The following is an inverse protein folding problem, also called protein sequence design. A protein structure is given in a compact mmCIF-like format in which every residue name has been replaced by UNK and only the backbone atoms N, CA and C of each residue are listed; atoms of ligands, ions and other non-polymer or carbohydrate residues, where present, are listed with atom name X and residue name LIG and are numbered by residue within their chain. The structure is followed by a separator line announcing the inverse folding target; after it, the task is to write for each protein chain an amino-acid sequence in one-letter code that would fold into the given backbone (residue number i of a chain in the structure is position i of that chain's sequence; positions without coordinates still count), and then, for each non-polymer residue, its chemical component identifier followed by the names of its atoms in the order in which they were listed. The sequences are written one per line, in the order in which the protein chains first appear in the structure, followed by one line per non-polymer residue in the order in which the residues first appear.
data_IF_778585830225
#
_entry.id   IF_778585830225
#
_cell.length_a   1.000
_cell.length_b   1.000
_cell.length_c   1.000
_cell.angle_alpha   90.00
_cell.angle_beta   90.00
_cell.angle_gamma   90.00
#
_symmetry.space_group_name_H-M   'P 1'
#
loop_
_entity.id
_entity.type
_entity.pdbx_description
1 polymer ?
#
# COMPACT_ATOMS: atom_id res chain seq x y z
N UNK A 1 -39.16 30.78 -33.99
CA UNK A 1 -40.37 29.58 -33.88
C UNK A 1 -41.55 29.36 -35.06
N UNK A 2 -41.14 28.61 -36.15
CA UNK A 2 -42.46 28.44 -36.77
C UNK A 2 -44.06 29.09 -36.76
N UNK A 3 -44.12 30.12 -37.45
CA UNK A 3 -45.66 30.78 -36.88
C UNK A 3 -46.53 29.48 -37.31
N UNK A 4 -48.09 29.98 -36.09
CA UNK A 4 -48.63 28.41 -35.91
C UNK A 4 -49.29 28.51 -37.48
N UNK A 5 -49.47 29.51 -38.29
CA UNK A 5 -50.17 29.03 -39.80
C UNK A 5 -48.81 28.59 -40.29
N UNK A 6 -47.90 28.88 -40.56
CA UNK A 6 -47.22 27.89 -41.68
C UNK A 6 -46.68 26.64 -40.95
N UNK A 7 -47.24 26.23 -39.65
CA UNK A 7 -47.17 24.79 -39.32
C UNK A 7 -48.17 24.12 -39.37
N UNK A 8 -49.35 24.68 -40.10
CA UNK A 8 -50.64 24.27 -40.46
C UNK A 8 -51.25 24.17 -41.98
N UNK A 9 -49.90 25.01 -42.54
CA UNK A 9 -49.46 24.85 -43.72
C UNK A 9 -48.77 23.66 -44.17
N UNK A 10 -48.14 23.83 -43.40
CA UNK A 10 -47.30 22.53 -43.77
C UNK A 10 -47.72 20.99 -43.46
N UNK A 11 -48.85 20.62 -42.08
CA UNK A 11 -49.66 19.66 -41.73
C UNK A 11 -50.55 19.57 -42.72
N UNK A 12 -50.93 20.93 -43.32
CA UNK A 12 -52.50 20.75 -44.73
C UNK A 12 -51.58 19.63 -46.03
N UNK A 13 -50.14 20.58 -46.54
CA UNK A 13 -49.87 20.07 -47.61
C UNK A 13 -49.05 18.73 -47.94
N UNK A 14 -48.86 17.91 -46.01
CA UNK A 14 -48.20 16.73 -45.63
C UNK A 14 -49.37 15.66 -45.73
N UNK A 15 -50.51 16.42 -45.30
CA UNK A 15 -52.34 15.74 -44.86
C UNK A 15 -52.55 15.23 -46.53
N UNK A 16 -52.50 16.01 -47.50
CA UNK A 16 -52.53 16.32 -48.80
C UNK A 16 -51.96 15.02 -49.69
N UNK A 17 -50.66 15.28 -49.56
CA UNK A 17 -49.81 13.90 -50.00
C UNK A 17 -50.08 12.76 -49.37
N UNK A 18 -50.10 12.89 -48.53
CA UNK A 18 -50.46 11.64 -47.48
C UNK A 18 -52.04 10.71 -48.27
N UNK A 19 -52.75 11.26 -48.39
CA UNK A 19 -54.15 10.92 -48.94
C UNK A 19 -54.00 10.63 -50.68
N UNK A 20 -53.59 11.68 -51.05
CA UNK A 20 -52.92 10.83 -52.80
C UNK A 20 -52.15 9.92 -52.96
N UNK A 21 -51.03 9.66 -51.93
CA UNK A 21 -50.56 8.43 -51.89
C UNK A 21 -51.28 6.89 -51.86
N UNK A 22 -52.49 7.19 -50.77
CA UNK A 22 -53.64 6.22 -50.27
C UNK A 22 -54.13 6.22 -51.43
N UNK A 23 -54.80 6.46 -52.32
CA UNK A 23 -55.98 6.71 -52.96
C UNK A 23 -55.32 7.20 -54.57
N UNK A 24 -54.57 5.89 -54.89
CA UNK A 24 -54.03 5.70 -55.94
C UNK A 24 -54.77 4.73 -57.36
N UNK A 25 -55.89 3.80 -56.65
CA UNK A 25 -56.78 2.90 -57.32
C UNK A 25 -58.17 2.99 -57.62
N UNK A 26 -59.11 2.96 -58.09
CA UNK A 26 -60.30 2.75 -57.86
C UNK A 26 -61.09 2.25 -56.48
N UNK A 27 -60.14 0.86 -56.75
CA UNK A 27 -60.83 0.38 -55.76
C UNK A 27 -60.45 -0.14 -54.54
N UNK A 28 -59.38 1.12 -54.05
CA UNK A 28 -59.56 1.43 -53.13
C UNK A 28 -60.47 2.32 -51.88
N UNK A 29 -60.94 3.04 -52.92
CA UNK A 29 -62.27 4.05 -52.31
C UNK A 29 -63.57 2.88 -51.55
N UNK A 30 -63.53 1.80 -51.51
CA UNK A 30 -64.10 0.68 -50.71
C UNK A 30 -63.80 0.93 -49.38
N UNK A 31 -62.27 0.84 -49.20
CA UNK A 31 -61.83 0.82 -47.80
C UNK A 31 -61.55 2.39 -46.85
N UNK A 32 -62.08 3.30 -47.47
CA UNK A 32 -61.98 5.12 -46.85
C UNK A 32 -62.25 5.14 -45.89
N UNK A 33 -63.74 4.26 -45.63
CA UNK A 33 -64.20 4.04 -43.79
C UNK A 33 -63.57 3.84 -43.06
N UNK A 34 -62.72 2.30 -43.30
CA UNK A 34 -61.60 1.90 -42.30
C UNK A 34 -60.28 2.92 -42.10
N UNK A 35 -59.98 4.12 -43.22
CA UNK A 35 -58.81 4.78 -43.49
C UNK A 35 -59.30 5.60 -42.32
N UNK A 36 -60.13 6.16 -42.95
CA UNK A 36 -61.24 7.43 -41.96
C UNK A 36 -61.13 7.00 -40.13
N UNK A 37 -62.22 5.79 -39.93
CA UNK A 37 -62.26 5.31 -38.65
C UNK A 37 -60.44 5.11 -38.16
N UNK A 38 -59.22 4.68 -38.98
CA UNK A 38 -57.75 4.86 -37.94
C UNK A 38 -57.14 6.08 -38.21
N UNK A 39 -57.48 7.19 -38.87
CA UNK A 39 -57.18 8.74 -38.50
C UNK A 39 -58.16 8.87 -37.57
N UNK A 40 -59.64 8.63 -37.50
CA UNK A 40 -59.71 9.65 -36.21
C UNK A 40 -59.63 8.64 -34.83
N UNK A 41 -59.20 7.56 -34.71
CA UNK A 41 -58.47 6.79 -33.94
C UNK A 41 -57.11 7.42 -33.48
N UNK A 42 -56.29 7.90 -34.48
CA UNK A 42 -54.80 8.21 -34.67
C UNK A 42 -54.76 9.86 -33.84
N UNK A 43 -55.99 10.55 -34.50
CA UNK A 43 -56.08 12.02 -34.16
C UNK A 43 -56.89 11.57 -31.97
N UNK A 44 -57.65 11.12 -31.78
CA UNK A 44 -57.71 10.59 -30.82
C UNK A 44 -57.14 10.46 -29.94
N UNK A 45 -56.14 9.69 -29.96
CA UNK A 45 -54.87 8.91 -29.31
C UNK A 45 -53.93 10.46 -28.98
N UNK A 46 -53.46 11.23 -30.22
CA UNK A 46 -52.70 12.24 -30.15
C UNK A 46 -53.33 13.48 -29.40
N UNK A 47 -54.53 13.27 -29.77
CA UNK A 47 -55.44 14.51 -28.85
C UNK A 47 -55.37 14.35 -27.23
N UNK A 48 -55.51 13.26 -26.92
CA UNK A 48 -55.13 12.57 -25.66
C UNK A 48 -53.87 12.52 -24.86
N UNK A 49 -52.68 11.92 -25.57
CA UNK A 49 -51.57 12.54 -25.31
C UNK A 49 -50.50 13.86 -25.30
N UNK A 50 -51.93 14.76 -26.24
CA UNK A 50 -51.54 16.20 -26.35
C UNK A 50 -52.18 16.88 -24.94
N UNK A 51 -53.39 16.73 -24.70
CA UNK A 51 -54.11 16.69 -23.56
C UNK A 51 -53.26 16.47 -22.32
N UNK A 52 -52.71 15.30 -22.23
CA UNK A 52 -52.31 14.58 -20.88
C UNK A 52 -50.69 15.41 -20.67
N UNK A 53 -49.92 15.69 -22.07
CA UNK A 53 -48.97 16.41 -22.07
C UNK A 53 -48.88 18.12 -21.22
N UNK A 54 -49.78 18.71 -22.50
CA UNK A 54 -50.23 19.84 -21.33
C UNK A 54 -50.71 19.81 -19.93
N UNK A 55 -51.42 19.22 -19.84
CA UNK A 55 -52.10 19.16 -18.53
C UNK A 55 -50.62 18.83 -17.37
N UNK A 56 -49.99 17.83 -18.07
CA UNK A 56 -48.70 17.77 -16.90
C UNK A 56 -47.62 18.66 -17.12
N UNK A 57 -47.62 19.65 -17.91
CA UNK A 57 -46.82 21.30 -17.98
C UNK A 57 -47.56 21.89 -17.15
N UNK A 58 -48.40 22.19 -17.41
CA UNK A 58 -49.29 23.08 -16.33
C UNK A 58 -49.66 22.75 -15.33
N UNK A 59 -49.57 21.33 -14.53
CA UNK A 59 -49.13 20.64 -13.40
C UNK A 59 -48.37 21.17 -12.68
N UNK A 60 -46.86 20.94 -13.77
CA UNK A 60 -45.24 21.21 -13.21
C UNK A 60 -45.14 22.83 -13.21
N UNK A 61 -46.06 23.77 -14.18
CA UNK A 61 -45.82 25.06 -13.51
C UNK A 61 -46.79 25.45 -12.72
N UNK A 62 -47.91 25.14 -12.30
CA UNK A 62 -48.38 25.47 -10.97
C UNK A 62 -47.75 24.58 -9.86
N UNK A 63 -47.05 23.68 -9.69
CA UNK A 63 -46.19 23.15 -8.78
C UNK A 63 -44.63 24.35 -8.67
N UNK A 64 -44.44 24.11 -8.95
CA UNK A 64 -43.49 25.13 -9.84
C UNK A 64 -43.20 26.82 -9.04
N UNK A 65 -44.52 27.46 -9.11
CA UNK A 65 -44.99 28.57 -9.30
C UNK A 65 -45.65 28.56 -7.48
N UNK A 66 -45.92 27.78 -7.22
CA UNK A 66 -46.45 27.41 -5.41
C UNK A 66 -44.89 26.71 -4.75
N UNK A 67 -43.78 26.40 -5.06
CA UNK A 67 -42.81 26.14 -4.87
C UNK A 67 -41.86 27.03 -4.45
N UNK A 68 -42.12 28.26 -5.34
CA UNK A 68 -41.32 29.70 -5.47
C UNK A 68 -41.61 30.46 -4.61
N UNK A 69 -43.24 30.80 -4.24
CA UNK A 69 -44.02 30.95 -3.46
C UNK A 69 -43.63 30.83 -1.89
N UNK A 70 -43.53 29.13 -1.84
CA UNK A 70 -43.35 28.73 -0.77
C UNK A 70 -41.67 29.13 0.04
N UNK A 71 -40.83 29.12 -1.33
CA UNK A 71 -39.18 29.46 -0.90
C UNK A 71 -39.02 30.75 -0.43
N UNK A 72 -40.07 31.98 -1.04
CA UNK A 72 -40.53 33.16 -0.81
C UNK A 72 -40.39 33.54 0.60
N UNK A 73 -41.67 32.63 0.95
CA UNK A 73 -42.51 32.90 2.46
C UNK A 73 -40.98 32.81 3.29
N UNK A 74 -40.58 31.96 2.90
CA UNK A 74 -39.07 30.69 3.59
C UNK A 74 -37.89 31.49 4.03
N UNK A 75 -37.64 32.64 3.15
CA UNK A 75 -36.91 33.50 2.99
C UNK A 75 -37.20 34.53 3.73
N UNK A 76 -38.73 35.31 3.84
CA UNK A 76 -38.83 36.19 4.31
C UNK A 76 -38.54 35.76 6.16
N UNK A 77 -39.43 34.34 6.25
CA UNK A 77 -39.00 34.10 7.90
C UNK A 77 -37.81 33.60 7.94
N UNK A 78 -36.91 33.31 7.55
CA UNK A 78 -35.33 33.16 7.76
C UNK A 78 -34.66 34.24 8.02
N UNK A 79 -35.24 35.73 7.22
CA UNK A 79 -34.34 37.50 7.42
C UNK A 79 -34.97 37.39 9.19
N UNK A 80 -36.45 37.46 9.21
CA UNK A 80 -37.11 37.82 10.38
C UNK A 80 -36.41 36.88 11.64
N UNK A 81 -36.01 35.65 11.96
CA UNK A 81 -35.28 35.53 12.63
C UNK A 81 -33.97 35.62 12.61
N UNK A 82 -33.60 35.82 11.41
CA UNK A 82 -31.76 36.10 11.17
C UNK A 82 -32.23 37.57 12.54
N UNK A 83 -32.70 38.40 12.22
CA UNK A 83 -32.87 39.77 12.80
C UNK A 83 -33.14 39.74 14.07
N UNK A 84 -34.33 38.62 14.82
CA UNK A 84 -34.49 38.54 15.47
C UNK A 84 -33.13 37.86 16.37
N UNK A 85 -32.57 36.95 15.90
CA UNK A 85 -30.89 36.11 16.47
C UNK A 85 -29.93 37.52 16.43
N UNK A 86 -29.96 38.20 15.91
CA UNK A 86 -28.82 39.79 15.97
C UNK A 86 -29.32 40.72 16.80
N UNK A 87 -30.67 40.48 17.11
CA UNK A 87 -31.34 41.39 18.43
C UNK A 87 -30.86 40.87 19.83
N UNK A 88 -31.44 39.38 19.83
CA UNK A 88 -30.89 38.71 20.90
C UNK A 88 -29.03 38.47 20.83
N UNK A 89 -28.52 38.31 20.20
CA UNK A 89 -26.98 38.39 20.19
C UNK A 89 -26.52 39.70 21.21
N UNK A 90 -27.15 40.71 20.53
CA UNK A 90 -26.52 42.62 21.30
C UNK A 90 -26.76 42.26 23.01
N UNK A 91 -27.25 41.25 23.62
CA UNK A 91 -27.54 41.20 24.82
C UNK A 91 -26.30 40.29 25.30
N UNK A 92 -25.50 39.63 24.53
CA UNK A 92 -24.60 38.79 25.10
C UNK A 92 -23.42 39.15 25.24
N UNK A 93 -22.71 40.71 25.12
CA UNK A 93 -21.34 41.02 25.06
C UNK A 93 -21.65 41.38 26.45
N UNK A 94 -22.65 42.02 27.35
CA UNK A 94 -22.57 42.29 28.42
C UNK A 94 -22.96 41.38 29.28
N UNK A 95 -23.84 40.58 29.01
CA UNK A 95 -23.84 39.34 29.72
C UNK A 95 -22.54 38.86 29.76
N UNK A 96 -22.05 38.47 29.10
CA UNK A 96 -20.20 37.89 29.15
C UNK A 96 -19.57 38.44 30.45
N UNK A 97 -19.44 40.07 30.08
CA UNK A 97 -19.30 40.67 31.16
C UNK A 97 -19.67 40.69 32.74
N UNK A 98 -20.63 40.59 32.78
CA UNK A 98 -21.48 39.95 34.13
C UNK A 98 -21.27 38.33 34.89
N UNK A 99 -20.88 37.67 33.90
CA UNK A 99 -20.84 36.22 33.95
C UNK A 99 -18.97 36.41 34.25
N UNK A 100 -18.43 36.95 33.79
CA UNK A 100 -17.10 37.27 34.38
C UNK A 100 -16.35 36.31 35.29
N UNK A 101 -17.04 36.91 36.63
CA UNK A 101 -16.17 36.32 38.20
C UNK A 101 -17.23 34.98 38.15
N UNK A 102 -18.13 34.82 38.12
CA UNK A 102 -18.72 33.39 37.47
C UNK A 102 -17.28 32.26 36.15
N UNK A 103 -16.88 32.58 35.47
CA UNK A 103 -16.62 32.01 34.54
C UNK A 103 -14.86 31.90 34.94
N UNK A 104 -13.99 33.01 36.02
CA UNK A 104 -13.21 32.66 36.81
C UNK A 104 -12.92 31.50 37.55
N UNK A 105 -14.31 32.06 38.38
CA UNK A 105 -14.40 30.49 39.39
C UNK A 105 -14.72 29.17 38.86
N UNK A 106 -15.30 29.52 37.37
CA UNK A 106 -15.82 27.99 36.90
C UNK A 106 -13.91 27.45 36.28
N UNK A 107 -13.45 28.17 36.02
CA UNK A 107 -11.88 28.46 35.28
C UNK A 107 -11.53 27.85 36.40
N UNK A 108 -11.20 28.23 37.20
CA UNK A 108 -10.69 27.78 38.67
C UNK A 108 -11.14 26.39 39.40
N UNK A 109 -12.58 26.01 39.46
CA UNK A 109 -13.08 24.96 39.62
C UNK A 109 -12.97 23.85 38.76
N UNK A 110 -12.77 23.94 37.63
CA UNK A 110 -12.39 23.19 36.27
C UNK A 110 -10.92 22.65 36.38
N UNK A 111 -10.19 23.49 36.63
CA UNK A 111 -8.64 23.43 37.37
C UNK A 111 -8.35 22.55 38.30
N UNK A 112 -8.81 22.87 39.73
CA UNK A 112 -9.30 21.91 40.79
C UNK A 112 -9.54 20.66 40.42
N UNK A 113 -10.66 20.57 39.41
CA UNK A 113 -11.46 19.29 39.28
C UNK A 113 -10.17 18.30 38.26
N UNK A 114 -9.52 18.97 37.74
CA UNK A 114 -8.84 18.56 36.45
C UNK A 114 -7.50 17.80 37.25
N UNK A 115 -6.90 18.92 38.35
CA UNK A 115 -5.92 18.77 39.37
C UNK A 115 -5.83 17.26 40.16
N UNK A 116 -7.66 17.65 40.54
CA UNK A 116 -7.88 16.34 41.93
C UNK A 116 -7.86 14.83 40.62
N UNK A 117 -8.22 15.04 39.78
CA UNK A 117 -7.95 13.45 38.63
C UNK A 117 -6.78 12.90 38.29
N UNK A 118 -5.76 14.17 38.02
CA UNK A 118 -4.31 13.96 37.82
C UNK A 118 -3.82 13.70 39.08
N UNK A 119 -4.15 13.73 39.91
CA UNK A 119 -3.54 13.11 41.09
C UNK A 119 -3.43 12.14 41.16
N UNK A 120 -4.87 11.54 40.96
CA UNK A 120 -5.54 10.02 41.22
C UNK A 120 -4.73 9.13 40.09
N UNK A 121 -3.92 9.84 39.04
CA UNK A 121 -2.88 9.23 38.19
C UNK A 121 -1.77 9.31 38.67
N UNK A 122 -1.53 10.22 39.10
CA UNK A 122 -0.03 10.46 39.76
C UNK A 122 0.20 8.82 40.59
N UNK A 123 -0.74 9.13 41.82
CA UNK A 123 -0.62 7.62 42.86
C UNK A 123 -0.66 6.40 42.30
N UNK A 124 -1.38 6.10 41.14
CA UNK A 124 -1.28 4.90 40.57
C UNK A 124 -0.41 4.61 38.96
N UNK A 125 0.24 5.74 38.69
CA UNK A 125 1.49 5.77 37.78
C UNK A 125 2.56 4.35 38.03
N UNK A 126 3.29 4.25 39.31
CA UNK A 126 4.49 3.25 39.55
C UNK A 126 3.27 1.78 39.21
N UNK A 127 2.37 1.44 39.74
CA UNK A 127 1.65 0.40 40.03
C UNK A 127 1.08 -0.14 38.91
N UNK A 128 0.39 0.96 37.95
CA UNK A 128 0.29 0.87 36.40
C UNK A 128 1.60 0.35 35.74
N UNK A 129 2.25 1.31 35.44
CA UNK A 129 3.84 0.63 35.27
C UNK A 129 4.42 -0.96 35.13
N UNK A 130 4.58 -1.07 36.57
CA UNK A 130 5.01 -2.53 37.35
C UNK A 130 4.14 -3.32 36.32
N UNK A 131 2.36 -3.41 36.48
CA UNK A 131 1.54 -3.96 35.75
C UNK A 131 2.04 -4.24 34.11
N UNK A 132 2.23 -3.24 33.45
CA UNK A 132 2.46 -3.02 31.86
C UNK A 132 3.76 -3.55 31.78
N UNK A 133 4.98 -3.51 32.61
CA UNK A 133 6.14 -4.66 32.47
C UNK A 133 5.43 -6.45 32.89
N UNK A 134 4.59 -6.34 33.41
CA UNK A 134 4.34 -7.75 33.50
C UNK A 134 3.43 -8.51 32.38
N UNK A 135 2.41 -7.76 32.08
CA UNK A 135 1.93 -8.02 30.81
C UNK A 135 2.29 -8.02 29.45
N UNK A 136 3.65 -7.50 29.65
CA UNK A 136 4.34 -7.16 28.49
C UNK A 136 5.22 -8.70 28.23
N UNK A 137 5.68 -9.48 29.82
CA UNK A 137 6.40 -10.32 29.93
C UNK A 137 5.43 -11.62 30.01
N UNK A 138 4.06 -11.25 30.15
CA UNK A 138 3.05 -12.87 29.58
C UNK A 138 2.20 -12.66 28.25
N UNK A 139 3.06 -11.58 27.22
CA UNK A 139 2.68 -11.62 26.09
C UNK A 139 1.35 -10.51 25.59
N UNK A 140 0.37 -10.35 26.59
CA UNK A 140 -0.89 -9.75 27.13
C UNK A 140 -0.58 -8.33 25.94
N UNK A 141 -0.10 -7.97 25.21
CA UNK A 141 0.41 -6.59 24.28
C UNK A 141 -0.93 -5.79 24.13
N UNK A 142 -2.36 -5.77 23.90
CA UNK A 142 -3.31 -5.33 23.59
C UNK A 142 -3.58 -4.53 25.48
N UNK A 143 -3.44 -5.24 26.19
CA UNK A 143 -3.67 -4.91 27.35
C UNK A 143 -2.28 -3.91 28.44
N UNK A 144 -1.43 -4.17 27.83
CA UNK A 144 -0.16 -3.31 28.25
C UNK A 144 -0.30 -2.27 27.35
N UNK A 145 -0.50 -2.54 25.84
CA UNK A 145 -0.53 -0.85 25.40
C UNK A 145 -1.56 -0.30 25.17
N UNK A 146 -2.99 -0.86 26.02
CA UNK A 146 -3.94 0.42 26.69
C UNK A 146 -3.84 0.94 27.49
N UNK A 147 -3.21 -0.04 29.09
CA UNK A 147 -2.27 0.29 29.91
C UNK A 147 -1.49 1.95 29.74
N UNK A 148 -0.48 1.73 28.65
CA UNK A 148 0.60 2.58 27.82
C UNK A 148 -0.24 4.00 27.77
N UNK A 149 -1.06 3.33 26.90
CA UNK A 149 -1.70 4.58 26.20
C UNK A 149 -2.53 5.34 27.40
N UNK A 150 -3.16 5.03 28.52
CA UNK A 150 -3.78 5.52 29.45
C UNK A 150 -2.55 6.34 30.51
N UNK A 151 -1.16 5.89 30.62
CA UNK A 151 -0.46 6.92 31.24
C UNK A 151 0.28 7.55 30.63
N UNK A 152 0.24 7.11 28.74
CA UNK A 152 0.60 8.40 27.83
C UNK A 152 -0.16 9.68 27.81
N UNK A 153 -1.73 9.30 27.87
CA UNK A 153 -2.55 10.33 27.38
C UNK A 153 -2.80 11.29 29.15
N UNK A 154 -3.18 10.65 30.22
CA UNK A 154 -2.30 11.28 31.62
C UNK A 154 -1.30 12.20 31.73
N UNK A 155 0.28 11.52 31.23
CA UNK A 155 0.78 12.23 31.32
C UNK A 155 1.05 13.78 30.02
N UNK A 156 0.30 13.33 28.59
CA UNK A 156 -0.16 14.49 27.69
C UNK A 156 -1.11 15.49 27.98
N UNK A 157 -1.91 15.15 28.59
CA UNK A 157 -2.91 16.21 29.66
C UNK A 157 -2.86 16.92 30.64
N UNK A 158 -1.47 16.39 31.41
CA UNK A 158 -0.93 17.36 32.58
C UNK A 158 -0.02 17.96 31.78
N UNK A 159 0.75 17.38 30.47
CA UNK A 159 1.70 18.67 30.25
C UNK A 159 0.70 19.77 29.29
N UNK A 160 0.30 19.32 28.83
CA UNK A 160 -0.70 20.21 28.17
C UNK A 160 -1.42 21.55 28.73
N UNK A 161 -1.55 21.25 29.91
CA UNK A 161 -2.22 22.21 31.16
C UNK A 161 -1.50 22.64 31.40
N UNK A 162 0.14 22.25 31.50
CA UNK A 162 1.51 23.24 31.82
C UNK A 162 1.43 24.03 30.62
N UNK A 163 1.44 23.78 29.69
CA UNK A 163 1.62 24.53 28.63
C UNK A 163 0.89 25.28 28.35
N UNK A 164 -0.70 25.51 28.68
CA UNK A 164 -1.52 26.61 28.73
C UNK A 164 -1.37 27.45 30.12
N UNK A 165 -0.80 27.43 30.98
CA UNK A 165 -0.23 27.91 31.61
C UNK A 165 0.72 29.17 31.78
N UNK A 166 0.18 30.12 32.31
CA UNK A 166 1.18 31.67 31.81
C UNK A 166 2.83 31.58 32.02
N UNK A 167 2.95 30.91 33.58
CA UNK A 167 4.17 30.68 34.27
C UNK A 167 4.35 29.15 34.07
N UNK A 168 5.43 29.47 32.89
CA UNK A 168 6.08 27.78 32.15
C UNK A 168 7.25 27.58 33.61
N UNK A 169 6.92 27.18 34.89
CA UNK A 169 8.06 26.34 35.73
C UNK A 169 8.93 25.43 34.79
N UNK A 170 9.93 25.65 34.76
CA UNK A 170 11.44 25.12 33.87
C UNK A 170 11.17 23.57 35.20
N UNK A 171 10.95 24.42 36.45
CA UNK A 171 11.54 23.00 37.49
C UNK A 171 10.31 22.15 37.11
N UNK A 172 9.10 22.44 37.15
CA UNK A 172 7.82 21.18 37.18
C UNK A 172 7.97 20.38 35.63
N UNK A 173 8.46 21.06 34.49
CA UNK A 173 8.51 20.41 33.17
C UNK A 173 9.86 19.17 33.96
N UNK A 174 10.76 19.36 34.30
CA UNK A 174 12.02 18.39 34.55
C UNK A 174 11.05 17.27 36.02
N UNK A 175 10.47 17.79 36.57
CA UNK A 175 9.63 17.19 37.88
C UNK A 175 8.99 15.98 36.87
N UNK A 176 8.14 16.19 36.22
CA UNK A 176 7.09 15.89 35.33
C UNK A 176 7.91 14.78 34.36
N UNK A 177 8.84 15.12 33.53
CA UNK A 177 9.74 14.29 33.02
C UNK A 177 10.46 13.43 33.32
N UNK A 178 11.06 13.78 34.86
CA UNK A 178 11.59 12.39 35.37
C UNK A 178 10.27 11.44 36.42
N UNK A 179 9.32 11.90 36.71
CA UNK A 179 8.39 11.03 37.06
C UNK A 179 7.38 10.18 36.02
N UNK A 180 7.40 10.45 34.67
CA UNK A 180 7.24 9.52 33.57
C UNK A 180 8.31 8.75 32.71
N UNK A 181 9.54 9.08 32.96
CA UNK A 181 10.55 7.89 32.68
C UNK A 181 10.45 6.95 32.59
N UNK A 182 9.96 6.11 33.53
CA UNK A 182 9.18 4.81 33.40
C UNK A 182 8.46 4.48 32.75
N UNK A 183 7.29 5.50 32.23
CA UNK A 183 6.60 5.27 31.09
C UNK A 183 7.06 5.08 29.64
N UNK A 184 8.27 5.84 29.49
CA UNK A 184 9.02 5.65 28.21
C UNK A 184 9.96 4.32 28.09
N UNK A 185 10.37 4.04 29.62
CA UNK A 185 11.09 2.90 29.16
C UNK A 185 9.82 1.66 29.45
N UNK A 186 8.54 1.77 29.64
CA UNK A 186 7.75 0.81 28.77
C UNK A 186 7.24 1.21 27.75
N UNK A 187 7.85 1.47 27.14
CA UNK A 187 6.89 2.00 25.76
C UNK A 187 8.30 1.63 25.15
N UNK A 188 9.32 1.58 25.24
CA UNK A 188 10.57 0.75 24.80
C UNK A 188 10.83 -0.40 24.82
N UNK A 189 10.09 -1.02 25.61
CA UNK A 189 10.01 -2.79 26.24
C UNK A 189 8.55 -3.18 25.06
N UNK A 190 7.68 -2.20 25.40
CA UNK A 190 6.73 -3.02 23.98
C UNK A 190 6.90 -2.66 22.67
N UNK A 191 7.92 -1.65 22.23
CA UNK A 191 8.43 -1.11 20.68
C UNK A 191 9.50 -3.15 20.41
N UNK A 192 10.36 -2.99 21.56
CA UNK A 192 10.93 -3.81 21.20
C UNK A 192 10.47 -5.05 21.02
N UNK A 193 9.55 -5.51 21.67
CA UNK A 193 8.64 -7.06 22.21
C UNK A 193 7.99 -6.81 20.58
N UNK A 194 7.34 -6.32 19.93
CA UNK A 194 6.88 -5.89 18.84
C UNK A 194 7.26 -5.94 17.71
N UNK A 195 9.04 -5.65 17.97
CA UNK A 195 9.90 -5.70 16.93
C UNK A 195 10.43 -7.30 16.52
N UNK A 196 10.26 -7.63 17.81
CA UNK A 196 11.06 -9.79 17.76
C UNK A 196 9.86 -10.20 16.86
N UNK A 197 8.56 -10.09 17.43
CA UNK A 197 7.14 -10.38 16.67
C UNK A 197 6.89 -10.19 15.57
N UNK A 198 7.30 -9.31 14.61
CA UNK A 198 7.33 -8.76 13.36
C UNK A 198 8.57 -9.15 12.72
N UNK A 199 9.74 -9.57 13.29
CA UNK A 199 11.18 -10.07 12.91
C UNK A 199 10.78 -11.65 12.78
N UNK A 200 9.61 -12.55 13.67
CA UNK A 200 9.38 -13.67 13.39
C UNK A 200 7.90 -13.61 12.59
N UNK A 201 7.49 -13.03 11.79
CA UNK A 201 6.30 -12.79 10.88
C UNK A 201 5.87 -14.32 10.92
N UNK A 202 6.98 -14.16 9.33
CA UNK A 202 7.04 -16.30 8.58
C UNK A 202 6.53 -17.09 9.88
N UNK A 203 7.19 -17.30 10.68
CA UNK A 203 7.03 -18.72 11.37
C UNK A 203 6.08 -18.11 12.60
N UNK A 204 5.59 -17.08 13.55
CA UNK A 204 4.51 -16.70 13.81
C UNK A 204 3.34 -17.48 13.08
N UNK A 205 2.98 -16.93 12.22
CA UNK A 205 1.73 -16.55 10.89
C UNK A 205 1.50 -18.17 10.83
N UNK A 206 2.25 -18.82 10.55
CA UNK A 206 2.04 -20.59 10.64
C UNK A 206 1.56 -21.17 11.73
N UNK A 207 2.35 -20.63 13.01
CA UNK A 207 1.74 -21.21 14.33
C UNK A 207 0.54 -20.48 15.05
N UNK A 208 0.37 -19.37 15.19
CA UNK A 208 -0.70 -18.65 16.18
C UNK A 208 -0.45 -16.93 15.33
N UNK A 209 -1.51 -16.81 14.34
CA UNK A 209 -1.45 -15.56 13.45
C UNK A 209 -2.03 -14.60 13.53
N UNK A 210 -3.30 -14.64 15.26
CA UNK A 210 -3.50 -13.75 16.69
C UNK A 210 -2.53 -12.89 17.17
N UNK A 211 -1.25 -13.45 16.94
CA UNK A 211 0.09 -12.83 17.46
C UNK A 211 0.39 -11.49 16.23
N UNK A 212 0.50 -11.73 15.41
CA UNK A 212 0.62 -10.84 14.48
C UNK A 212 -0.50 -9.82 14.39
N UNK A 213 -1.78 -10.22 13.81
CA UNK A 213 -2.92 -9.41 14.17
C UNK A 213 -2.78 -8.51 15.26
N UNK A 214 -2.31 -8.84 16.63
CA UNK A 214 -2.60 -8.11 17.71
C UNK A 214 -1.34 -7.15 17.73
N UNK A 215 -0.56 -7.49 17.31
CA UNK A 215 1.13 -6.51 16.97
C UNK A 215 0.24 -5.36 16.10
N UNK A 216 -0.43 -5.63 14.59
CA UNK A 216 -0.44 -5.27 13.98
C UNK A 216 -1.60 -3.91 14.11
N UNK A 217 -2.44 -4.59 14.54
CA UNK A 217 -3.24 -3.73 15.19
C UNK A 217 -2.93 -2.49 16.84
N UNK A 218 -2.20 -2.79 17.23
CA UNK A 218 -1.31 -2.12 18.07
C UNK A 218 -0.73 -0.88 17.23
N UNK A 219 0.11 -1.14 15.98
CA UNK A 219 0.78 -0.06 15.31
C UNK A 219 -0.06 0.75 14.56
N UNK A 220 -1.60 -0.16 14.47
CA UNK A 220 -2.62 1.12 13.34
C UNK A 220 -2.85 2.12 14.69
N UNK A 221 -3.35 1.54 15.69
CA UNK A 221 -3.59 2.57 16.83
C UNK A 221 -2.22 3.55 16.80
N UNK A 222 -1.48 3.35 17.08
CA UNK A 222 -0.27 4.15 17.52
C UNK A 222 -0.06 5.10 16.14
N UNK A 223 -0.46 5.14 14.72
CA UNK A 223 -0.37 5.78 13.81
C UNK A 223 -1.63 6.47 13.46
N UNK A 224 -2.56 6.28 14.30
CA UNK A 224 -3.99 6.96 14.29
C UNK A 224 -3.77 8.11 15.50
N UNK A 225 -2.89 7.86 16.67
CA UNK A 225 -2.11 8.63 17.77
C UNK A 225 -1.58 9.69 16.84
N UNK A 226 -0.80 9.21 16.49
CA UNK A 226 0.32 10.24 15.68
C UNK A 226 -0.23 11.27 14.63
N UNK A 227 -1.39 10.88 13.75
CA UNK A 227 -2.08 11.69 12.90
C UNK A 227 -2.84 12.45 13.68
N UNK A 228 -3.65 11.99 14.27
CA UNK A 228 -4.34 13.04 15.46
C UNK A 228 -3.41 13.77 16.68
N UNK A 229 -2.06 13.60 17.11
CA UNK A 229 -1.02 14.45 17.23
C UNK A 229 -0.74 15.80 16.00
N UNK A 230 -0.39 15.15 15.32
CA UNK A 230 0.30 16.21 14.07
C UNK A 230 -0.83 16.67 13.76
N UNK A 231 -2.97 16.73 13.72
CA UNK A 231 -3.20 17.57 13.30
C UNK A 231 -3.60 18.59 14.82
N UNK A 232 -3.75 18.19 16.49
CA UNK A 232 -3.53 19.06 16.94
C UNK A 232 -2.51 20.17 17.54
N UNK A 233 -1.38 19.37 16.45
CA UNK A 233 -0.22 20.48 16.81
C UNK A 233 -0.58 21.82 16.21
N UNK A 234 -1.24 22.45 15.44
CA UNK A 234 -2.55 23.38 14.85
C UNK A 234 -2.51 24.19 16.06
N UNK A 235 -2.55 23.84 17.06
CA UNK A 235 -2.91 24.28 18.62
C UNK A 235 -1.65 24.66 19.35
N UNK A 236 -0.54 24.14 18.56
CA UNK A 236 0.58 24.99 19.41
C UNK A 236 1.46 24.08 20.47
N UNK A 237 0.54 22.55 20.53
CA UNK A 237 1.34 21.69 21.74
C UNK A 237 1.62 20.45 20.80
N UNK A 238 2.69 19.51 20.88
CA UNK A 238 3.15 18.65 20.63
C UNK A 238 3.75 17.62 21.58
N UNK A 239 2.64 16.64 22.12
CA UNK A 239 3.43 15.83 23.24
C UNK A 239 4.73 14.89 22.68
N UNK A 240 5.40 14.45 23.85
CA UNK A 240 6.60 14.14 23.81
C UNK A 240 7.06 12.91 23.55
N UNK A 241 7.79 12.78 22.14
CA UNK A 241 8.28 11.60 21.74
C UNK A 241 6.89 11.61 20.38
N UNK A 242 6.33 12.30 20.01
CA UNK A 242 5.50 12.17 18.42
C UNK A 242 6.06 12.55 17.67
N UNK A 243 5.59 12.21 16.57
CA UNK A 243 5.30 11.50 16.01
C UNK A 243 6.31 9.51 16.07
N UNK A 244 5.12 8.79 16.57
CA UNK A 244 6.87 7.33 16.68
C UNK A 244 6.69 6.66 15.50
N UNK A 245 5.93 7.19 14.47
CA UNK A 245 5.78 6.24 13.07
C UNK A 245 6.33 4.25 13.00
N UNK A 246 5.21 3.94 13.81
CA UNK A 246 5.33 2.46 14.16
C UNK A 246 5.38 1.87 12.67
N UNK A 247 4.63 1.98 11.85
CA UNK A 247 4.44 1.84 10.43
C UNK A 247 5.44 1.27 10.18
N UNK A 248 6.12 3.14 9.87
CA UNK A 248 7.77 2.96 9.22
C UNK A 248 8.38 1.84 9.60
N UNK A 249 8.65 2.09 10.79
CA UNK A 249 9.68 0.56 12.20
C UNK A 249 9.62 -0.60 11.92
N UNK A 250 8.02 -1.06 11.49
CA UNK A 250 7.26 -2.22 11.37
C UNK A 250 7.85 -2.85 10.00
N UNK A 251 8.07 -1.61 9.03
CA UNK A 251 8.46 -2.24 7.48
C UNK A 251 9.97 -2.58 7.39
N UNK A 252 10.87 -1.65 8.34
CA UNK A 252 12.28 -1.84 8.35
C UNK A 252 12.45 -3.19 8.65
N UNK A 253 11.71 -3.36 9.81
CA UNK A 253 12.20 -4.64 10.91
C UNK A 253 11.43 -5.86 9.82
N UNK A 254 10.61 -6.22 9.40
CA UNK A 254 10.65 -7.03 7.91
C UNK A 254 11.28 -6.83 7.09
N UNK A 255 11.95 -6.12 7.00
CA UNK A 255 12.90 -5.84 5.38
C UNK A 255 13.90 -6.40 6.18
N UNK A 256 14.61 -6.08 7.52
CA UNK A 256 15.83 -6.55 7.73
C UNK A 256 15.61 -8.35 8.34
N UNK A 257 14.25 -8.83 8.75
CA UNK A 257 14.27 -9.73 8.80
C UNK A 257 14.24 -11.02 7.33
N UNK A 258 13.89 -9.98 6.48
CA UNK A 258 14.36 -10.61 5.35
C UNK A 258 15.37 -10.61 4.60
N UNK A 259 16.43 -9.75 5.29
CA UNK A 259 18.26 -9.64 5.07
C UNK A 259 18.68 -10.87 5.70
N UNK A 260 17.82 -10.85 6.71
CA UNK A 260 18.86 -12.40 7.75
C UNK A 260 18.36 -13.83 7.49
N UNK A 261 17.27 -13.87 6.76
CA UNK A 261 16.84 -15.04 6.24
C UNK A 261 17.73 -15.36 5.20
N UNK A 262 18.21 -14.36 4.16
CA UNK A 262 19.00 -14.32 3.36
C UNK A 262 20.06 -14.68 3.09
N UNK A 263 20.84 -13.77 3.96
CA UNK A 263 22.36 -14.25 4.59
C UNK A 263 22.93 -15.39 5.44
N UNK A 264 21.34 -15.72 6.14
CA UNK A 264 21.59 -17.48 7.04
C UNK A 264 21.11 -18.47 5.67
N UNK A 265 20.71 -17.95 4.56
CA UNK A 265 21.29 -19.30 4.07
C UNK A 265 22.56 -19.56 3.09
N UNK A 266 23.83 -18.48 3.20
CA UNK A 266 25.16 -18.17 2.94
C UNK A 266 25.52 -19.71 4.03
N UNK A 267 25.13 -21.30 3.90
CA UNK A 267 25.77 -21.66 4.79
C UNK A 267 27.51 -22.37 4.43
N UNK A 268 28.14 -22.22 3.48
CA UNK A 268 29.33 -22.42 3.06
C UNK A 268 30.12 -21.47 2.76
N UNK A 269 31.46 -21.65 3.02
CA UNK A 269 32.41 -20.79 2.94
C UNK A 269 33.03 -20.95 1.64
N UNK A 270 33.28 -20.39 0.44
CA UNK A 270 34.16 -20.36 -0.80
C UNK A 270 35.26 -21.40 -1.02
N UNK A 271 35.96 -21.62 0.45
CA UNK A 271 37.36 -22.24 0.61
C UNK A 271 36.66 -23.70 0.65
N UNK A 272 35.45 -24.25 1.37
CA UNK A 272 35.09 -25.47 1.73
C UNK A 272 34.23 -26.20 0.65
N UNK A 273 33.81 -25.41 -0.16
CA UNK A 273 33.51 -25.85 -1.71
C UNK A 273 33.08 -25.46 -3.18
N UNK A 274 33.54 -25.74 -4.11
CA UNK A 274 33.62 -25.51 -5.22
C UNK A 274 32.23 -25.38 -6.04
N UNK A 275 30.97 -25.84 -5.34
CA UNK A 275 29.71 -25.41 -5.92
C UNK A 275 29.01 -24.59 -4.99
N UNK A 276 29.49 -23.62 -3.57
CA UNK A 276 29.06 -23.15 -2.54
C UNK A 276 27.79 -22.25 -3.49
N UNK A 277 28.21 -21.73 -4.68
CA UNK A 277 27.69 -20.18 -5.25
C UNK A 277 26.37 -21.65 -5.71
N UNK A 278 25.98 -22.29 -6.30
CA UNK A 278 25.29 -22.91 -6.90
C UNK A 278 23.96 -23.49 -5.57
N UNK A 279 24.71 -24.03 -4.22
CA UNK A 279 24.30 -24.35 -3.22
C UNK A 279 23.37 -22.89 -2.15
N UNK A 280 24.44 -21.47 -2.65
CA UNK A 280 23.64 -20.98 -2.08
C UNK A 280 22.43 -20.36 -2.50
N UNK A 281 22.60 -20.15 -4.00
CA UNK A 281 21.46 -19.91 -5.16
C UNK A 281 20.47 -20.62 -4.66
N UNK A 282 20.65 -21.88 -5.02
CA UNK A 282 19.05 -23.00 -5.11
C UNK A 282 18.67 -23.06 -3.74
N UNK A 283 19.29 -22.62 -2.74
CA UNK A 283 18.47 -22.59 -1.58
C UNK A 283 18.02 -21.45 -1.01
N UNK A 284 18.15 -20.23 -1.47
CA UNK A 284 17.73 -19.17 -1.84
C UNK A 284 16.94 -18.89 -2.61
N UNK A 285 16.45 -19.70 -3.52
CA UNK A 285 15.38 -20.18 -4.53
C UNK A 285 14.57 -20.67 -3.67
N UNK A 286 14.39 -21.56 -2.96
CA UNK A 286 13.82 -22.63 -2.26
C UNK A 286 13.13 -21.59 -1.23
N UNK A 287 13.96 -20.80 -0.87
CA UNK A 287 13.32 -19.68 0.14
C UNK A 287 12.65 -18.86 0.17
N UNK A 288 12.81 -18.22 -0.72
CA UNK A 288 12.32 -17.14 -1.37
C UNK A 288 10.58 -17.65 -1.84
N UNK A 289 10.84 -18.71 -2.38
CA UNK A 289 9.83 -19.15 -3.00
C UNK A 289 8.60 -19.63 -2.03
N UNK A 290 8.89 -20.44 -0.99
CA UNK A 290 8.20 -20.69 0.18
C UNK A 290 7.74 -19.61 1.35
N UNK A 291 8.72 -19.05 1.46
CA UNK A 291 8.08 -17.78 2.13
C UNK A 291 7.15 -16.68 1.27
N UNK A 292 7.29 -16.49 -0.31
CA UNK A 292 6.56 -15.34 -1.12
C UNK A 292 5.15 -16.29 -0.69
N UNK A 293 5.22 -17.72 -0.56
CA UNK A 293 3.65 -18.45 -1.25
C UNK A 293 3.06 -18.80 0.36
N UNK A 294 4.10 -18.60 1.80
CA UNK A 294 3.47 -18.00 3.10
C UNK A 294 2.65 -16.74 3.19
N UNK A 295 3.42 -15.72 2.71
CA UNK A 295 2.88 -14.67 2.39
C UNK A 295 1.77 -14.19 2.21
N UNK A 296 1.41 -15.06 0.37
CA UNK A 296 0.11 -15.04 -0.10
C UNK A 296 -0.52 -15.68 0.53
N UNK A 297 -0.61 -16.79 1.29
CA UNK A 297 -1.50 -17.60 1.74
C UNK A 297 -1.64 -17.42 3.26
N UNK A 298 -0.92 -17.11 4.45
CA UNK A 298 -0.80 -16.92 5.30
C UNK A 298 -0.94 -15.40 6.07
N UNK A 299 -0.15 -14.57 5.05
CA UNK A 299 -0.27 -13.48 5.86
C UNK A 299 -1.46 -12.20 5.30
N UNK A 300 -1.84 -12.41 3.89
CA UNK A 300 -2.58 -11.63 3.92
C UNK A 300 -3.93 -11.17 4.27
N UNK A 301 -4.26 -12.53 4.99
CA UNK A 301 -5.87 -12.40 6.20
C UNK A 301 -5.06 -11.76 7.18
N UNK A 302 -3.88 -11.89 7.82
CA UNK A 302 -3.84 -10.39 8.92
C UNK A 302 -3.02 -9.39 8.81
N UNK A 303 -2.58 -8.70 7.74
CA UNK A 303 -2.49 -7.82 7.23
C UNK A 303 -3.69 -6.77 6.76
N UNK A 304 -3.74 -5.80 7.26
CA UNK A 304 -4.39 -4.63 6.18
C UNK A 304 -4.59 -4.51 4.97
N UNK A 305 -5.83 -4.64 4.34
CA UNK A 305 -5.57 -4.55 2.64
C UNK A 305 -4.68 -3.09 2.22
N UNK A 306 -4.48 -1.88 2.45
CA UNK A 306 -3.87 -1.16 2.57
C UNK A 306 -2.39 -1.13 2.20
N UNK A 307 -2.02 -1.91 3.40
CA UNK A 307 -0.48 -2.03 2.93
C UNK A 307 0.20 -3.20 1.65
N UNK A 308 -0.47 -3.40 1.01
CA UNK A 308 -0.31 -4.45 -0.21
C UNK A 308 1.19 -5.45 0.20
N UNK A 309 0.34 -6.37 1.20
CA UNK A 309 1.82 -6.93 2.16
C UNK A 309 2.75 -7.66 1.14
N UNK A 310 1.71 -8.69 0.09
CA UNK A 310 2.89 -9.49 -0.77
C UNK A 310 3.52 -8.59 -2.36
N UNK A 311 3.14 -7.42 -2.54
CA UNK A 311 4.00 -6.84 -3.22
C UNK A 311 5.30 -6.08 -2.06
N UNK A 312 5.02 -5.59 -1.13
CA UNK A 312 5.72 -5.14 -0.10
C UNK A 312 7.38 -6.59 0.31
N UNK A 313 6.43 -7.23 0.46
CA UNK A 313 7.41 -8.51 0.39
C UNK A 313 8.29 -9.09 -0.71
N UNK A 314 7.64 -9.21 -1.89
CA UNK A 314 8.20 -9.25 -3.26
C UNK A 314 9.84 -7.85 -3.34
N UNK A 315 9.09 -6.49 -3.26
CA UNK A 315 10.25 -5.61 -3.30
C UNK A 315 11.17 -5.64 -2.14
N UNK A 316 10.99 -6.64 -0.78
CA UNK A 316 12.20 -6.70 0.10
C UNK A 316 12.97 -7.54 -0.73
N UNK A 317 12.33 -8.78 -0.70
CA UNK A 317 13.38 -10.39 -1.51
C UNK A 317 14.08 -9.93 -2.31
N UNK A 318 13.40 -9.18 -3.44
CA UNK A 318 14.23 -8.54 -4.61
C UNK A 318 15.50 -7.55 -4.05
N UNK A 319 15.01 -6.47 -3.58
CA UNK A 319 15.99 -5.44 -3.00
C UNK A 319 17.28 -6.10 -1.90
N UNK A 320 16.95 -6.97 -1.26
CA UNK A 320 17.87 -8.11 -0.22
C UNK A 320 18.67 -8.95 -1.10
N UNK A 321 17.77 -9.48 -2.30
CA UNK A 321 18.92 -10.35 -2.87
C UNK A 321 19.88 -9.15 -4.16
N UNK A 322 19.36 -8.25 -4.58
CA UNK A 322 19.63 -7.72 -5.28
C UNK A 322 21.13 -7.12 -4.78
N UNK A 323 21.58 -6.49 -3.57
CA UNK A 323 22.27 -6.47 -2.62
C UNK A 323 23.00 -7.23 -2.25
N UNK A 324 22.92 -8.94 -2.20
CA UNK A 324 23.66 -9.93 -1.64
C UNK A 324 24.47 -10.63 -2.95
N UNK A 325 23.79 -10.43 -4.12
CA UNK A 325 24.65 -10.66 -5.23
C UNK A 325 25.03 -9.90 -5.43
N UNK A 326 25.19 -8.52 -4.93
CA UNK A 326 26.39 -7.03 -6.12
C UNK A 326 27.41 -7.84 -5.23
N UNK A 327 27.22 -7.80 -3.58
CA UNK A 327 28.17 -8.34 -2.72
C UNK A 327 29.52 -9.62 -2.96
N UNK A 328 28.35 -10.34 -3.30
CA UNK A 328 29.28 -11.52 -4.45
C UNK A 328 29.88 -11.26 -5.67
N UNK A 329 29.28 -10.48 -6.60
CA UNK A 329 29.93 -10.16 -7.74
C UNK A 329 31.25 -8.89 -7.41
N UNK A 330 31.13 -7.87 -6.12
CA UNK A 330 32.21 -7.18 -5.64
C UNK A 330 33.35 -8.16 -5.21
N UNK A 331 32.69 -9.08 -4.52
CA UNK A 331 34.01 -10.09 -3.68
C UNK A 331 34.64 -11.04 -4.95
N UNK A 332 34.31 -10.76 -6.15
CA UNK A 332 34.86 -11.46 -7.26
C UNK A 332 34.53 -12.97 -7.72
N UNK A 333 34.30 -13.14 -8.77
CA UNK A 333 34.52 -14.47 -9.52
C UNK A 333 35.17 -15.48 -9.56
N UNK A 334 34.96 -16.71 -9.92
CA UNK A 334 36.32 -17.32 -11.20
C UNK A 334 35.26 -18.49 -11.44
N UNK A 335 35.93 -18.84 -12.87
CA UNK A 335 35.50 -19.75 -13.60
C UNK A 335 34.16 -19.83 -13.78
N UNK A 336 33.62 -21.15 -13.49
CA UNK A 336 31.94 -21.55 -13.44
C UNK A 336 30.87 -20.77 -12.75
N UNK A 337 31.51 -20.03 -11.93
CA UNK A 337 30.96 -19.21 -10.93
C UNK A 337 30.37 -18.31 -12.04
N UNK A 338 30.78 -17.54 -12.47
CA UNK A 338 30.48 -16.20 -13.59
C UNK A 338 28.64 -16.91 -14.61
N UNK A 339 29.09 -17.77 -15.58
CA UNK A 339 28.25 -18.78 -15.82
C UNK A 339 26.66 -19.11 -14.71
N UNK A 340 26.87 -19.67 -14.12
CA UNK A 340 26.13 -20.03 -12.78
C UNK A 340 25.40 -18.83 -12.46
N UNK A 341 26.13 -17.42 -12.07
CA UNK A 341 25.09 -16.36 -11.56
C UNK A 341 24.70 -16.00 -12.64
N UNK A 342 25.11 -15.84 -13.68
CA UNK A 342 24.39 -15.31 -15.19
C UNK A 342 23.34 -16.02 -15.88
N UNK A 343 23.12 -17.16 -15.58
CA UNK A 343 22.31 -18.27 -16.28
C UNK A 343 20.79 -17.89 -14.87
N UNK A 344 21.19 -17.78 -13.48
CA UNK A 344 20.49 -17.78 -12.41
C UNK A 344 19.91 -16.35 -12.57
N UNK A 345 20.51 -15.03 -12.82
CA UNK A 345 19.52 -13.63 -12.53
C UNK A 345 18.91 -14.13 -14.09
N UNK A 346 19.09 -14.59 -15.41
CA UNK A 346 18.63 -14.11 -16.70
C UNK A 346 17.66 -15.12 -16.86
N UNK A 347 17.77 -16.75 -16.56
CA UNK A 347 16.74 -17.22 -16.39
C UNK A 347 15.55 -18.03 -15.29
N UNK A 348 16.64 -18.02 -14.15
CA UNK A 348 16.21 -18.83 -13.31
C UNK A 348 15.42 -18.28 -12.31
N UNK A 349 15.87 -16.72 -12.04
CA UNK A 349 15.16 -15.38 -11.20
C UNK A 349 13.86 -14.89 -11.91
N UNK A 350 13.89 -14.44 -13.30
CA UNK A 350 12.41 -14.24 -13.87
C UNK A 350 11.69 -15.56 -14.37
N UNK A 351 12.14 -16.66 -14.35
CA UNK A 351 11.37 -17.75 -14.82
C UNK A 351 10.43 -18.52 -13.56
N UNK A 352 9.84 -19.54 -14.41
CA UNK A 352 8.87 -20.24 -13.67
C UNK A 352 9.55 -20.96 -12.59
N UNK A 353 10.52 -20.99 -12.19
CA UNK A 353 11.08 -21.75 -11.09
C UNK A 353 11.00 -20.83 -9.80
N UNK A 354 10.71 -19.79 -10.21
CA UNK A 354 11.26 -18.27 -8.97
C UNK A 354 9.94 -17.41 -8.87
N UNK A 355 10.17 -16.32 -9.78
CA UNK A 355 9.28 -15.33 -9.99
C UNK A 355 8.21 -15.58 -10.77
N UNK A 356 8.23 -15.96 -12.21
CA UNK A 356 7.41 -16.22 -12.77
C UNK A 356 6.19 -17.49 -12.16
N UNK A 357 6.86 -18.17 -10.77
CA UNK A 357 5.82 -19.42 -10.98
C UNK A 357 4.28 -19.19 -10.59
N UNK A 358 3.59 -19.85 -11.14
CA UNK A 358 2.30 -20.06 -11.30
C UNK A 358 1.70 -19.87 -10.23
N UNK A 359 2.31 -20.70 -9.18
CA UNK A 359 1.76 -20.50 -7.46
C UNK A 359 2.26 -19.02 -7.00
N UNK A 360 2.84 -17.74 -7.51
CA UNK A 360 2.91 -16.25 -6.80
C UNK A 360 1.85 -14.94 -7.45
N UNK A 361 1.54 -16.17 -8.91
CA UNK A 361 1.27 -14.92 -9.56
C UNK A 361 1.60 -13.35 -10.06
N UNK A 362 2.70 -13.74 -9.66
CA UNK A 362 3.62 -12.30 -9.61
C UNK A 362 3.68 -11.69 -11.29
N UNK A 363 3.30 -10.55 -11.70
CA UNK A 363 3.63 -9.91 -13.18
C UNK A 363 5.24 -9.50 -13.02
N UNK A 364 5.77 -10.41 -13.21
CA UNK A 364 7.30 -10.17 -13.42
C UNK A 364 7.85 -9.08 -14.15
N UNK A 365 6.99 -8.45 -15.23
CA UNK A 365 7.32 -7.47 -15.81
C UNK A 365 7.12 -6.11 -14.97
N UNK A 366 6.71 -5.83 -13.94
CA UNK A 366 7.01 -4.85 -12.51
C UNK A 366 7.95 -4.96 -12.02
N UNK A 367 8.94 -5.59 -12.17
CA UNK A 367 9.34 -5.63 -11.47
C UNK A 367 11.30 -4.92 -12.06
N UNK A 368 11.94 -4.66 -11.52
CA UNK A 368 13.08 -4.45 -11.86
C UNK A 368 14.02 -5.14 -12.10
N UNK A 369 15.64 -5.09 -12.67
CA UNK A 369 16.01 -5.30 -13.22
C UNK A 369 16.93 -6.11 -11.52
N UNK A 370 17.27 -7.22 -11.31
CA UNK A 370 17.83 -7.54 -10.39
C UNK A 370 19.85 -7.09 -9.83
N UNK A 371 20.27 -7.17 -11.02
CA UNK A 371 20.98 -5.81 -10.91
C UNK A 371 21.15 -4.86 -12.09
N UNK A 372 22.21 -3.76 -11.55
CA UNK A 372 21.77 -2.53 -12.48
C UNK A 372 22.24 -3.11 -13.72
N UNK A 373 22.09 -2.23 -14.85
CA UNK A 373 22.79 -2.86 -16.18
C UNK A 373 23.73 -2.58 -16.21
N UNK A 374 24.67 -1.28 -15.60
CA UNK A 374 26.13 -1.53 -15.47
C UNK A 374 26.72 -2.64 -15.16
N UNK A 375 26.32 -2.69 -13.77
CA UNK A 375 27.09 -4.12 -12.94
C UNK A 375 26.38 -5.46 -13.96
N UNK A 376 25.74 -5.69 -14.63
CA UNK A 376 25.44 -6.83 -15.68
C UNK A 376 25.72 -6.41 -16.95
N UNK A 377 26.94 -5.38 -17.68
CA UNK A 377 27.45 -5.53 -18.83
C UNK A 377 28.55 -5.98 -18.01
N UNK A 378 29.39 -5.45 -16.84
CA UNK A 378 30.57 -5.72 -16.67
C UNK A 378 30.74 -6.86 -16.50
N UNK A 379 29.76 -7.56 -15.41
CA UNK A 379 29.84 -9.09 -15.61
C UNK A 379 29.93 -9.89 -16.72
N UNK A 380 29.39 -9.72 -17.88
CA UNK A 380 29.13 -10.15 -19.26
C UNK A 380 30.55 -9.71 -20.03
N UNK A 381 31.35 -8.74 -19.36
CA UNK A 381 32.51 -8.29 -20.07
C UNK A 381 33.47 -9.21 -19.80
N UNK A 382 33.59 -8.91 -17.93
CA UNK A 382 34.34 -10.01 -17.40
C UNK A 382 34.12 -11.15 -17.62
N UNK A 383 33.23 -12.35 -17.79
CA UNK A 383 33.20 -13.56 -18.14
C UNK A 383 33.66 -13.82 -19.51
N UNK A 384 33.50 -13.31 -20.36
CA UNK A 384 33.76 -13.14 -22.00
C UNK A 384 35.08 -12.87 -22.20
N UNK A 385 35.78 -12.18 -21.02
CA UNK A 385 37.40 -11.76 -21.03
C UNK A 385 37.86 -13.00 -20.92
N UNK A 386 37.40 -13.48 -19.40
CA UNK A 386 37.89 -14.58 -18.94
C UNK A 386 37.83 -16.30 -19.60
N UNK A 387 36.77 -16.03 -20.44
CA UNK A 387 36.31 -17.03 -21.47
C UNK A 387 37.43 -17.07 -22.66
N UNK A 388 37.63 -16.01 -23.57
CA UNK A 388 38.77 -15.45 -24.32
C UNK A 388 39.98 -16.15 -24.07
N UNK A 389 41.06 -15.75 -23.05
CA UNK A 389 42.17 -15.99 -21.92
C UNK A 389 41.93 -17.63 -21.95
N UNK A 390 41.01 -18.29 -21.33
CA UNK A 390 40.66 -19.78 -21.10
C UNK A 390 41.02 -20.34 -22.44
N UNK A 391 40.27 -19.75 -23.65
CA UNK A 391 40.25 -20.64 -24.99
C UNK A 391 41.83 -20.34 -26.15
N UNK A 392 42.36 -19.00 -25.33
CA UNK A 392 43.55 -18.75 -26.20
C UNK A 392 44.93 -19.60 -25.22
N UNK A 393 44.71 -19.71 -24.18
CA UNK A 393 45.40 -20.94 -22.94
C UNK A 393 45.51 -22.53 -23.44
N UNK A 394 44.11 -22.60 -24.01
CA UNK A 394 43.64 -23.85 -24.56
C UNK A 394 44.56 -24.00 -25.64
N UNK A 395 44.22 -23.09 -26.64
CA UNK A 395 44.90 -23.69 -28.22
C UNK A 395 46.27 -23.64 -28.20
N UNK A 396 46.68 -22.54 -27.85
CA UNK A 396 48.40 -22.40 -27.09
C UNK A 396 48.50 -24.28 -26.86
N UNK A 397 48.29 -24.28 -25.97
CA UNK A 397 48.47 -25.87 -24.87
C UNK A 397 48.20 -27.07 -25.85
N UNK A 398 47.03 -27.04 -26.80
CA UNK A 398 47.18 -28.24 -27.97
C UNK A 398 47.79 -27.79 -28.69
N UNK A 399 48.28 -26.37 -29.27
CA UNK A 399 49.10 -26.62 -29.90
C UNK A 399 50.90 -27.09 -30.11
N UNK A 400 51.42 -26.58 -28.62
CA UNK A 400 52.21 -27.20 -28.22
C UNK A 400 52.20 -28.76 -27.91
N UNK A 401 51.42 -29.20 -28.14
CA UNK A 401 50.97 -30.42 -27.55
C UNK A 401 50.96 -31.55 -29.06
N UNK A 402 50.55 -31.14 -30.10
CA UNK A 402 50.49 -31.29 -31.39
C UNK A 402 51.83 -30.90 -31.86
N UNK A 403 52.57 -30.00 -31.57
CA UNK A 403 53.89 -29.77 -32.33
C UNK A 403 54.74 -30.94 -31.31
N UNK A 404 54.43 -30.95 -29.91
CA UNK A 404 55.67 -32.42 -29.14
C UNK A 404 55.25 -33.28 -30.33
N UNK A 405 53.92 -34.02 -30.27
CA UNK A 405 53.69 -35.20 -31.01
C UNK A 405 54.35 -35.33 -32.16
N UNK A 406 53.73 -34.31 -32.82
CA UNK A 406 54.81 -34.04 -34.64
C UNK A 406 56.25 -34.39 -34.60
N UNK A 407 56.92 -33.66 -33.49
CA UNK A 407 58.52 -33.73 -32.99
C UNK A 407 58.80 -35.12 -32.35
N UNK A 408 57.99 -35.88 -31.89
CA UNK A 408 57.84 -37.06 -31.47
C UNK A 408 58.40 -38.42 -32.74
N UNK A 409 58.62 -38.92 -32.53
CA UNK A 409 58.78 -40.28 -34.06
C UNK A 409 57.85 -41.63 -33.40
N UNK A 410 56.86 -41.31 -33.23
CA UNK A 410 56.13 -42.02 -33.04
C UNK A 410 55.10 -41.81 -33.88
N UNK A 411 54.81 -43.31 -34.38
CA UNK A 411 53.38 -43.51 -35.63
C UNK A 411 52.64 -42.73 -34.89
N UNK A 412 51.42 -42.06 -35.94
CA UNK A 412 50.02 -41.41 -35.53
C UNK A 412 49.47 -42.90 -35.34
N UNK A 413 48.35 -42.59 -34.56
CA UNK A 413 47.44 -44.10 -33.66
C UNK A 413 47.16 -44.57 -35.07
N UNK A 414 46.95 -45.63 -35.45
CA UNK A 414 46.40 -46.49 -36.51
C UNK A 414 44.67 -47.14 -36.18
N UNK A 415 43.82 -46.09 -36.03
CA UNK A 415 42.60 -46.44 -36.48
C UNK A 415 42.16 -46.10 -37.45
N UNK A 416 41.66 -47.28 -38.26
CA UNK A 416 40.92 -47.22 -39.36
C UNK A 416 39.86 -46.42 -39.80
N UNK A 417 39.31 -45.29 -40.22
CA UNK A 417 38.18 -44.82 -40.53
C UNK A 417 38.75 -43.34 -40.44
N UNK A 418 39.55 -42.77 -41.87
CA UNK A 418 39.53 -41.70 -41.77
C UNK A 418 39.21 -40.10 -40.83
N UNK A 419 40.77 -39.88 -39.97
CA UNK A 419 40.30 -38.26 -39.11
C UNK A 419 40.94 -37.91 -39.74
N UNK A 420 39.92 -36.58 -39.96
CA UNK A 420 40.32 -35.19 -40.17
C UNK A 420 41.09 -34.93 -38.95
N UNK A 421 42.11 -33.54 -38.90
CA UNK A 421 42.69 -33.31 -38.29
C UNK A 421 41.58 -33.35 -36.69
N UNK A 422 42.65 -33.46 -35.54
CA UNK A 422 42.39 -33.39 -34.29
C UNK A 422 41.59 -32.12 -33.87
N UNK A 423 41.71 -31.24 -34.63
CA UNK A 423 41.01 -29.80 -34.23
C UNK A 423 39.48 -29.65 -34.23
N UNK A 424 38.99 -30.70 -34.11
CA UNK A 424 37.33 -30.57 -34.34
C UNK A 424 36.63 -30.74 -32.59
N UNK A 425 37.30 -31.02 -31.77
CA UNK A 425 36.43 -31.24 -30.42
C UNK A 425 37.53 -31.12 -28.84
N UNK A 426 36.91 -30.42 -28.26
CA UNK A 426 38.07 -30.27 -27.08
C UNK A 426 37.62 -31.12 -25.92
N UNK A 427 38.84 -31.87 -25.09
CA UNK A 427 38.00 -33.13 -24.11
C UNK A 427 37.52 -32.27 -23.40
N UNK A 428 36.21 -33.66 -22.98
CA UNK A 428 35.07 -33.29 -22.25
C UNK A 428 35.48 -33.24 -20.83
N UNK A 429 36.79 -33.58 -20.57
CA UNK A 429 37.00 -33.71 -18.93
C UNK A 429 37.63 -32.30 -18.25
N UNK A 430 37.94 -31.04 -19.26
CA UNK A 430 38.58 -29.89 -18.67
C UNK A 430 36.90 -28.94 -18.28
N UNK A 431 35.87 -29.35 -18.83
CA UNK A 431 34.76 -28.63 -18.58
C UNK A 431 34.21 -29.04 -17.10
N UNK A 432 34.63 -29.33 -16.10
CA UNK A 432 34.32 -29.50 -14.59
C UNK A 432 34.67 -28.60 -13.76
#
# INVERSE_FOLDING_TARGET
MSSMEEIEDEAKAAAEKMVMNMMQRPGQLEKVEQYKKRITHKKASIEAQLKSAVQGKLDGVRVGLQQLQECLDDIQQISLKMDELEDLLKGVPPLVATLQAVREEDCRHSQYVTAMDSLKHIFTVPESVAKTKQWIGEGKLLHAHQCLSDLENSRDDLLYELHRLPNQSSHDKIMLKAYFDDVQAVSELLEKQIKLILARTLNTVRKEPTVIVTALRIIEREEKRDQMAIQQDQSGFMPPGRPKSWRQMAFKVLKSAVNERIEGTRVDEREDDKLWLIRYLELTRQLILEDLRVVKTLCVPCFPPHYDIVNKYVDMYHSCLSASLQDVVQNGLEGNEYVTLLSWILNTYPGSELMGSPELNIDVSTLKPLLANDIMQKLQDDYLQKMELNYREWMDKTLESERAEWGGRSLPPTSNHTLRPSTHTPPSSYFK
#
